data_IF_116432657205
#
_entry.id   IF_116432657205
#
_cell.length_a   1.000
_cell.length_b   1.000
_cell.length_c   1.000
_cell.angle_alpha   90.00
_cell.angle_beta   90.00
_cell.angle_gamma   90.00
#
_symmetry.space_group_name_H-M   'P 1'
#
loop_
_entity.id
_entity.type
_entity.pdbx_description
1 polymer ?
#
# COMPACT_ATOMS: atom_id res chain seq x y z
N UNK A 1 1.19 -27.36 0.72
CA UNK A 1 0.83 -25.95 0.46
C UNK A 1 -0.31 -25.43 0.21
N UNK A 2 -0.66 -26.47 -1.31
CA UNK A 2 -2.24 -26.05 -2.08
C UNK A 2 -3.42 -27.02 -1.75
N UNK A 3 -2.76 -28.16 -0.91
CA UNK A 3 -3.91 -28.93 -0.47
C UNK A 3 -3.85 -28.48 1.60
N UNK A 4 -3.13 -27.94 1.92
CA UNK A 4 -3.55 -27.39 3.33
C UNK A 4 -4.09 -25.63 3.22
N UNK A 5 -3.94 -25.11 1.86
CA UNK A 5 -4.73 -23.68 1.55
C UNK A 5 -6.24 -24.29 1.25
N UNK A 6 -6.19 -25.35 0.25
CA UNK A 6 -7.81 -25.70 0.04
C UNK A 6 -8.46 -26.16 1.03
N UNK A 7 -8.00 -26.93 2.15
CA UNK A 7 -8.24 -27.09 3.33
C UNK A 7 -9.12 -25.60 4.05
N UNK A 8 -8.15 -25.16 4.26
CA UNK A 8 -8.63 -23.78 5.06
C UNK A 8 -9.46 -23.05 4.50
N UNK A 9 -9.05 -22.12 3.26
CA UNK A 9 -9.69 -21.48 2.26
C UNK A 9 -11.72 -22.00 2.15
N UNK A 10 -11.66 -23.77 2.39
CA UNK A 10 -12.95 -23.96 2.21
C UNK A 10 -13.88 -23.97 3.34
N UNK A 11 -13.30 -23.87 4.82
CA UNK A 11 -13.93 -23.85 6.16
C UNK A 11 -14.20 -21.99 5.74
N UNK A 12 -13.44 -21.83 6.04
CA UNK A 12 -13.31 -20.09 5.81
C UNK A 12 -14.88 -19.72 5.06
N UNK A 13 -15.02 -19.71 3.85
CA UNK A 13 -16.06 -19.63 2.88
C UNK A 13 -17.19 -20.54 3.37
N UNK A 14 -16.95 -21.41 3.88
CA UNK A 14 -18.40 -22.10 4.68
C UNK A 14 -18.82 -21.94 5.99
N UNK A 15 -18.22 -21.09 6.79
CA UNK A 15 -18.43 -20.79 8.28
C UNK A 15 -18.62 -18.86 8.09
N UNK A 16 -17.66 -18.11 7.34
CA UNK A 16 -17.64 -17.13 7.43
C UNK A 16 -18.04 -15.99 6.25
N UNK A 17 -18.18 -17.11 5.25
CA UNK A 17 -18.84 -16.57 3.65
C UNK A 17 -17.71 -15.79 3.19
N UNK A 18 -18.06 -15.33 1.93
CA UNK A 18 -17.20 -14.44 1.14
C UNK A 18 -16.35 -13.36 1.71
N UNK A 19 -17.29 -12.73 2.54
CA UNK A 19 -16.70 -11.34 3.00
C UNK A 19 -16.15 -11.36 4.34
N UNK A 20 -15.93 -13.21 4.69
CA UNK A 20 -15.53 -12.93 6.25
C UNK A 20 -14.24 -13.82 5.42
N UNK A 21 -13.85 -14.04 4.33
CA UNK A 21 -12.85 -14.41 3.57
C UNK A 21 -11.93 -13.02 3.30
N UNK A 22 -12.40 -12.29 2.68
CA UNK A 22 -11.99 -11.15 2.21
C UNK A 22 -11.50 -10.05 3.49
N UNK A 23 -11.61 -9.98 4.91
CA UNK A 23 -12.26 -9.27 5.90
C UNK A 23 -10.73 -9.49 6.42
N UNK A 24 -10.12 -11.18 6.15
CA UNK A 24 -9.30 -11.55 6.97
C UNK A 24 -7.98 -11.40 6.02
N UNK A 25 -8.15 -11.50 4.65
CA UNK A 25 -7.37 -10.97 3.56
C UNK A 25 -6.69 -9.39 3.32
N UNK A 26 -7.94 -8.82 4.13
CA UNK A 26 -7.51 -7.52 4.24
C UNK A 26 -6.37 -6.96 5.61
N UNK A 27 -6.50 -8.35 6.61
CA UNK A 27 -5.78 -8.17 8.16
C UNK A 27 -3.94 -8.49 7.50
N UNK A 28 -3.32 -7.75 7.89
CA UNK A 28 -1.63 -8.27 7.58
C UNK A 28 -1.38 -9.25 8.42
N UNK A 29 -1.62 -9.03 9.95
CA UNK A 29 -1.20 -10.27 10.36
C UNK A 29 -2.17 -11.70 10.27
N UNK A 30 -3.23 -11.50 9.95
CA UNK A 30 -4.26 -13.10 9.90
C UNK A 30 -3.12 -13.37 8.69
N UNK A 31 -2.98 -12.72 7.57
CA UNK A 31 -2.62 -13.00 5.88
C UNK A 31 -1.45 -13.77 6.64
N UNK A 32 -0.58 -12.89 7.24
CA UNK A 32 1.37 -13.72 7.69
C UNK A 32 0.75 -14.78 8.80
N UNK A 33 -0.76 -15.03 9.09
CA UNK A 33 -0.57 -16.42 9.81
C UNK A 33 -0.85 -17.72 9.38
N UNK A 34 -1.67 -17.50 8.28
CA UNK A 34 -2.05 -18.11 6.91
C UNK A 34 -0.97 -18.40 6.13
N UNK A 35 -0.05 -17.55 5.60
CA UNK A 35 0.95 -17.83 4.58
C UNK A 35 1.77 -19.11 5.83
N UNK A 36 2.08 -19.04 6.95
CA UNK A 36 2.93 -19.57 7.92
C UNK A 36 2.09 -21.26 8.05
N UNK A 37 0.61 -20.87 8.35
CA UNK A 37 -0.20 -22.37 8.62
C UNK A 37 0.15 -22.99 7.50
N UNK A 38 0.28 -22.82 5.87
CA UNK A 38 0.38 -23.34 4.58
C UNK A 38 1.77 -23.94 4.63
N UNK A 39 2.61 -23.56 5.19
CA UNK A 39 4.01 -23.99 5.35
C UNK A 39 5.10 -23.07 4.49
N UNK A 40 4.75 -21.79 3.83
CA UNK A 40 5.69 -20.99 3.23
C UNK A 40 6.98 -20.87 4.78
N UNK A 41 7.86 -20.68 4.05
CA UNK A 41 9.42 -20.68 4.28
C UNK A 41 9.41 -19.26 4.49
N UNK A 42 10.40 -18.79 5.65
CA UNK A 42 10.39 -17.38 6.26
C UNK A 42 11.35 -16.32 5.40
N UNK A 43 12.53 -17.01 5.11
CA UNK A 43 13.69 -16.42 4.02
C UNK A 43 13.30 -16.14 3.08
N UNK A 44 11.93 -16.55 2.78
CA UNK A 44 12.08 -16.32 0.71
C UNK A 44 11.21 -14.66 0.63
N UNK A 45 11.71 -13.99 0.07
CA UNK A 45 11.35 -13.11 -0.89
C UNK A 45 9.81 -13.27 -0.95
N UNK A 46 9.35 -14.66 -1.77
CA UNK A 46 8.10 -15.06 -2.64
C UNK A 46 7.09 -15.23 -1.42
N UNK A 47 7.19 -14.88 0.06
CA UNK A 47 6.19 -15.22 0.42
C UNK A 47 4.81 -14.74 0.34
N UNK A 48 4.93 -13.32 -0.08
CA UNK A 48 3.21 -12.68 -0.20
C UNK A 48 2.89 -13.30 -1.74
N UNK A 49 4.08 -13.57 -2.72
CA UNK A 49 3.23 -13.60 -4.05
C UNK A 49 3.38 -15.09 -3.86
N UNK A 50 3.80 -15.82 -3.43
CA UNK A 50 3.99 -17.54 -3.75
C UNK A 50 2.27 -17.51 -2.86
N UNK A 51 1.94 -17.20 -1.89
CA UNK A 51 0.48 -17.36 -1.17
C UNK A 51 -0.02 -17.17 -1.88
N UNK A 52 -0.40 -15.85 -2.37
CA UNK A 52 -1.75 -14.87 -3.09
C UNK A 52 -1.34 -16.13 -4.28
N UNK A 53 -0.62 -16.58 -5.44
CA UNK A 53 -0.99 -17.14 -6.12
C UNK A 53 -1.44 -18.87 -5.63
N UNK A 54 -0.92 -19.13 -4.48
CA UNK A 54 -1.90 -20.64 -3.97
C UNK A 54 -3.24 -19.92 -4.00
N UNK A 55 -3.73 -18.82 -3.10
CA UNK A 55 -5.15 -18.53 -2.77
C UNK A 55 -6.11 -18.32 -4.27
N UNK A 56 -5.30 -17.78 -4.80
CA UNK A 56 -6.03 -17.50 -6.69
C UNK A 56 -6.49 -19.07 -7.30
N UNK A 57 -5.24 -20.20 -7.34
CA UNK A 57 -5.09 -21.33 -8.00
C UNK A 57 -6.41 -22.24 -7.15
N UNK A 58 -6.80 -21.88 -5.70
CA UNK A 58 -7.55 -22.32 -5.06
C UNK A 58 -8.90 -22.54 -5.05
N UNK A 59 -9.21 -20.70 -5.35
CA UNK A 59 -10.20 -19.81 -5.38
C UNK A 59 -10.54 -20.30 -6.86
N UNK A 60 -10.20 -20.37 -7.71
CA UNK A 60 -10.28 -20.86 -8.95
C UNK A 60 -10.86 -22.62 -9.17
N UNK A 61 -10.38 -23.26 -8.28
CA UNK A 61 -10.22 -24.66 -8.42
C UNK A 61 -11.71 -24.97 -7.80
N UNK A 62 -11.94 -24.42 -6.73
CA UNK A 62 -12.77 -24.57 -6.14
C UNK A 62 -14.41 -23.73 -6.52
N UNK A 63 -14.18 -22.88 -7.72
CA UNK A 63 -15.16 -22.33 -8.14
C UNK A 63 -15.93 -21.72 -7.19
N UNK A 64 -15.06 -21.06 -6.32
CA UNK A 64 -16.45 -20.23 -5.50
C UNK A 64 -16.47 -18.69 -6.04
N UNK A 65 -17.82 -17.94 -5.40
CA UNK A 65 -17.79 -16.76 -5.71
C UNK A 65 -16.74 -15.38 -5.20
N UNK A 66 -15.82 -16.16 -5.12
CA UNK A 66 -14.62 -14.83 -5.20
C UNK A 66 -13.70 -15.13 -6.02
N UNK A 67 -12.65 -14.40 -6.63
CA UNK A 67 -11.85 -13.96 -7.38
C UNK A 67 -10.52 -13.67 -7.02
N UNK A 68 -9.50 -13.87 -7.56
CA UNK A 68 -8.02 -12.93 -7.34
C UNK A 68 -7.74 -12.38 -8.49
N UNK A 69 -7.22 -11.28 -8.76
CA UNK A 69 -6.63 -11.32 -10.25
C UNK A 69 -5.08 -10.39 -9.62
N UNK A 70 -4.06 -10.29 -11.06
CA UNK A 70 -3.22 -9.61 -10.52
C UNK A 70 -1.80 -11.17 -10.17
N UNK A 71 -0.88 -10.44 -9.97
CA UNK A 71 0.14 -11.21 -9.05
C UNK A 71 1.62 -10.58 -9.62
N UNK A 72 2.69 -10.88 -9.63
CA UNK A 72 4.09 -10.54 -9.50
C UNK A 72 4.69 -10.26 -10.91
N UNK A 73 5.37 -8.96 -10.95
CA UNK A 73 5.70 -8.46 -11.92
C UNK A 73 4.95 -8.08 -13.02
N UNK A 74 5.28 -8.67 -14.05
CA UNK A 74 4.73 -8.73 -15.91
C UNK A 74 2.90 -9.01 -15.30
N UNK A 75 2.60 -10.25 -14.20
CA UNK A 75 1.84 -10.23 -14.36
C UNK A 75 0.97 -9.12 -13.66
N UNK A 76 0.95 -8.45 -12.98
CA UNK A 76 0.24 -7.30 -11.99
C UNK A 76 -0.20 -6.19 -13.18
N UNK A 77 0.75 -5.99 -14.55
CA UNK A 77 0.26 -5.11 -15.03
C UNK A 77 -1.21 -5.54 -16.34
N UNK A 78 -1.64 -7.20 -16.08
CA UNK A 78 -2.58 -7.94 -17.14
C UNK A 78 -4.09 -7.51 -15.57
N UNK A 79 -3.88 -7.50 -14.29
CA UNK A 79 -4.81 -6.97 -13.40
C UNK A 79 -6.13 -6.83 -13.53
N UNK A 80 -6.41 -5.50 -14.81
CA UNK A 80 -7.18 -5.15 -15.29
C UNK A 80 -8.11 -5.85 -16.29
N UNK A 81 -7.36 -6.45 -17.38
CA UNK A 81 -7.92 -7.47 -17.59
C UNK A 81 -8.27 -8.33 -17.07
N UNK A 82 -7.23 -9.30 -15.97
CA UNK A 82 -8.11 -10.74 -15.26
C UNK A 82 -9.23 -10.22 -14.94
N UNK A 83 -9.35 -8.78 -14.16
CA UNK A 83 -11.16 -8.66 -13.83
C UNK A 83 -12.11 -8.48 -14.04
N UNK A 84 -11.67 -7.86 -15.84
CA UNK A 84 -12.92 -7.54 -16.52
C UNK A 84 -13.57 -9.31 -16.74
N UNK A 85 -12.55 -10.31 -17.27
CA UNK A 85 -12.68 -11.95 -17.35
C UNK A 85 -13.52 -12.28 -16.16
N UNK A 86 -12.41 -12.25 -14.95
CA UNK A 86 -13.94 -13.03 -13.67
C UNK A 86 -15.16 -12.29 -13.27
N UNK A 87 -15.30 -11.06 -13.61
CA UNK A 87 -16.47 -10.31 -13.07
C UNK A 87 -17.23 -11.22 -14.98
N UNK A 88 -17.27 -11.05 -15.91
CA UNK A 88 -17.61 -11.91 -16.81
C UNK A 88 -18.24 -13.61 -16.00
N UNK A 89 -17.23 -14.00 -15.51
CA UNK A 89 -17.30 -16.01 -15.25
C UNK A 89 -18.01 -15.43 -14.22
N UNK A 90 -18.50 -14.19 -13.48
CA UNK A 90 -19.27 -14.58 -12.10
C UNK A 90 -20.43 -14.01 -12.20
N UNK A 91 -20.71 -13.75 -13.79
CA UNK A 91 -22.07 -13.18 -13.93
C UNK A 91 -22.24 -11.36 -13.96
N UNK A 92 -21.02 -10.66 -12.87
CA UNK A 92 -21.06 -9.16 -12.36
C UNK A 92 -21.46 -7.92 -13.42
N UNK A 93 -21.81 -6.98 -12.97
CA UNK A 93 -22.60 -6.25 -14.33
C UNK A 93 -21.10 -5.38 -14.72
N UNK A 94 -21.15 -4.72 -15.65
CA UNK A 94 -19.92 -4.11 -16.51
C UNK A 94 -20.00 -2.89 -16.00
N UNK A 95 -20.64 -2.24 -14.89
CA UNK A 95 -20.92 -1.10 -13.74
C UNK A 95 -19.60 -1.67 -13.18
N UNK A 96 -20.25 -2.62 -11.73
CA UNK A 96 -18.84 -3.64 -11.16
C UNK A 96 -17.70 -3.96 -11.37
N UNK A 97 -17.54 -4.78 -12.71
CA UNK A 97 -16.08 -4.61 -13.43
C UNK A 97 -15.30 -3.67 -13.14
N UNK A 98 -16.14 -2.50 -13.88
CA UNK A 98 -15.38 -0.86 -14.45
C UNK A 98 -14.72 -0.63 -12.87
N UNK A 99 -15.71 -0.43 -12.22
CA UNK A 99 -15.46 -0.03 -10.90
C UNK A 99 -13.87 -0.87 -10.00
N UNK A 100 -13.98 -2.05 -9.70
CA UNK A 100 -13.36 -3.03 -9.70
C UNK A 100 -12.19 -2.58 -10.51
N UNK A 101 -11.83 -2.78 -11.82
CA UNK A 101 -11.01 -1.94 -12.51
C UNK A 101 -10.26 -1.25 -12.11
N UNK A 102 -11.15 0.18 -12.08
CA UNK A 102 -10.55 1.38 -11.55
C UNK A 102 -9.94 1.17 -9.71
N UNK A 103 -10.46 0.64 -8.83
CA UNK A 103 -9.83 0.83 -7.81
C UNK A 103 -8.30 0.06 -7.92
N UNK A 104 -8.69 -1.20 -8.34
CA UNK A 104 -6.74 -1.67 -8.52
C UNK A 104 -5.93 -1.16 -9.40
N UNK A 105 -6.66 0.28 -9.97
CA UNK A 105 -5.45 0.98 -10.22
C UNK A 105 -5.27 2.21 -9.42
N UNK A 106 -6.08 2.51 -9.08
CA UNK A 106 -5.89 3.73 -7.93
C UNK A 106 -4.87 3.65 -6.84
N UNK A 107 -5.28 1.81 -6.43
CA UNK A 107 -4.49 1.42 -5.79
C UNK A 107 -3.20 1.24 -5.62
N UNK A 108 -2.47 0.96 -7.01
CA UNK A 108 -1.23 1.03 -7.40
C UNK A 108 -1.14 2.52 -7.22
N UNK A 109 -1.57 3.26 -7.79
CA UNK A 109 -0.97 4.92 -7.68
C UNK A 109 -1.39 5.21 -6.61
N UNK A 110 -2.20 4.64 -5.47
CA UNK A 110 -1.67 5.50 -3.88
C UNK A 110 -0.40 4.94 -3.54
N UNK A 111 -0.37 3.92 -3.37
CA UNK A 111 1.48 3.95 -2.86
C UNK A 111 2.47 3.41 -3.88
N UNK A 112 2.05 4.51 -4.96
CA UNK A 112 3.89 4.53 -5.64
C UNK A 112 3.44 6.03 -5.70
N UNK A 113 2.51 6.89 -5.80
CA UNK A 113 2.29 8.66 -5.96
C UNK A 113 2.03 9.19 -4.56
N UNK A 114 0.62 8.72 -3.53
CA UNK A 114 0.69 9.41 -2.76
C UNK A 114 1.85 9.26 -1.92
N UNK A 115 1.47 8.01 -1.55
CA UNK A 115 2.90 7.50 -0.63
C UNK A 115 4.03 7.02 -0.88
N UNK A 116 5.25 8.12 -0.98
CA UNK A 116 6.89 8.30 -1.39
C UNK A 116 7.30 7.17 -0.48
N UNK A 117 7.32 6.44 0.01
CA UNK A 117 8.28 5.35 1.32
C UNK A 117 9.30 4.84 0.76
N UNK A 118 9.93 4.75 -0.62
CA UNK A 118 11.05 4.82 -1.72
C UNK A 118 10.90 3.00 -1.63
N UNK A 119 9.81 2.39 -1.62
CA UNK A 119 9.48 0.85 -1.81
C UNK A 119 8.74 0.86 -3.17
N UNK A 120 9.85 0.62 -4.19
CA UNK A 120 9.11 -0.08 -5.67
C UNK A 120 8.33 -1.23 -5.04
N UNK A 121 6.59 -1.17 -6.20
CA UNK A 121 5.93 -1.61 -5.71
C UNK A 121 6.30 -2.86 -7.01
N UNK A 122 6.48 -4.36 -6.63
CA UNK A 122 6.61 -5.66 -7.85
C UNK A 122 5.68 -6.67 -7.86
N UNK A 123 4.43 -6.46 -7.01
CA UNK A 123 3.68 -7.22 -6.87
C UNK A 123 2.36 -6.86 -6.79
N UNK A 124 0.98 -6.90 -7.10
CA UNK A 124 -0.01 -6.27 -7.12
C UNK A 124 -1.50 -7.41 -7.39
N UNK A 125 -2.15 -7.75 -6.54
CA UNK A 125 -2.85 -8.70 -6.90
C UNK A 125 -4.57 -7.66 -6.06
N UNK A 126 -5.62 -7.90 -6.68
CA UNK A 126 -6.99 -7.66 -6.04
C UNK A 126 -7.39 -8.80 -6.11
N UNK A 127 -8.22 -9.54 -4.90
CA UNK A 127 -9.16 -10.24 -4.95
C UNK A 127 -10.63 -9.27 -4.59
N UNK A 128 -11.60 -10.07 -4.89
CA UNK A 128 -13.01 -9.42 -4.98
C UNK A 128 -14.12 -10.85 -4.91
N UNK A 129 -15.38 -10.00 -4.44
CA UNK A 129 -16.29 -11.19 -4.35
C UNK A 129 -17.46 -10.68 -5.42
N UNK A 130 -18.41 -11.33 -5.85
CA UNK A 130 -19.72 -11.75 -6.70
C UNK A 130 -20.24 -10.30 -6.59
N UNK A 131 -20.21 -9.38 -5.07
CA UNK A 131 -21.23 -8.36 -4.61
C UNK A 131 -20.09 -7.34 -4.72
N UNK A 132 -18.91 -7.61 -5.15
CA UNK A 132 -18.24 -6.46 -5.75
C UNK A 132 -17.37 -5.47 -4.52
N UNK A 133 -17.03 -6.99 -3.57
CA UNK A 133 -16.26 -6.30 -2.04
C UNK A 133 -14.73 -6.39 -2.28
N UNK A 134 -14.16 -5.98 -2.38
CA UNK A 134 -12.80 -6.26 -2.79
C UNK A 134 -11.53 -5.87 -1.84
N UNK A 135 -10.38 -6.30 -1.98
CA UNK A 135 -9.28 -6.26 -0.80
C UNK A 135 -8.18 -6.29 -2.14
N UNK A 136 -7.00 -5.13 -1.88
CA UNK A 136 -5.71 -5.04 -2.63
C UNK A 136 -4.63 -5.53 -1.46
N UNK A 137 -3.59 -6.70 -1.95
CA UNK A 137 -2.74 -6.80 -1.45
C UNK A 137 -1.55 -6.18 -2.25
N UNK A 138 -0.55 -5.77 -1.79
CA UNK A 138 0.39 -4.99 -2.62
C UNK A 138 1.73 -5.40 -1.80
N UNK A 139 2.93 -5.25 -2.87
CA UNK A 139 4.09 -5.64 -1.89
C UNK A 139 5.39 -4.84 -3.11
N UNK A 140 5.43 -3.86 -2.08
CA UNK A 140 6.99 -3.07 -2.63
C UNK A 140 8.27 -3.17 -1.86
N UNK A 141 9.58 -3.20 -2.54
CA UNK A 141 10.61 -3.40 -2.43
C UNK A 141 11.79 -2.09 -2.41
N UNK A 142 12.37 -2.33 -1.39
CA UNK A 142 13.59 -1.44 -0.91
C UNK A 142 14.64 -2.02 -1.44
N UNK A 143 15.55 -1.57 -2.02
CA UNK A 143 17.14 -2.42 -2.62
C UNK A 143 18.03 -2.37 -2.03
N UNK A 144 18.26 -1.17 -1.73
CA UNK A 144 18.78 -0.34 -0.81
C UNK A 144 19.12 -0.93 1.15
N UNK A 145 17.88 -1.02 1.30
CA UNK A 145 17.40 -1.15 2.64
C UNK A 145 17.69 -2.64 2.61
N UNK A 146 17.25 -3.17 1.66
CA UNK A 146 17.07 -5.34 1.07
C UNK A 146 15.74 -5.46 2.49
N UNK A 147 14.41 -4.67 2.03
CA UNK A 147 13.48 -4.82 3.11
C UNK A 147 12.53 -4.86 1.89
N UNK A 148 11.21 -4.86 2.53
CA UNK A 148 10.25 -5.39 1.70
C UNK A 148 9.37 -4.67 2.52
N UNK A 149 7.99 -3.94 2.02
CA UNK A 149 6.55 -3.61 2.45
C UNK A 149 5.72 -4.00 1.71
N UNK A 150 4.41 -4.54 2.54
CA UNK A 150 3.45 -5.16 2.32
C UNK A 150 2.27 -3.58 2.78
N UNK A 151 1.36 -3.80 1.46
CA UNK A 151 0.21 -2.77 1.72
C UNK A 151 -1.32 -4.03 1.57
N UNK A 152 -2.26 -3.10 2.45
CA UNK A 152 -3.30 -4.25 2.54
C UNK A 152 -4.41 -3.36 2.55
N UNK A 153 -5.49 -2.71 1.16
CA UNK A 153 -6.18 -2.09 1.37
C UNK A 153 -7.59 -2.69 0.81
N UNK A 154 -8.59 -2.02 1.74
CA UNK A 154 -10.31 -2.78 1.48
C UNK A 154 -11.09 -2.21 1.24
N UNK A 155 -12.29 -2.07 0.40
CA UNK A 155 -13.65 -1.66 0.53
C UNK A 155 -14.18 -1.19 1.56
N UNK A 156 -13.78 -1.65 2.74
CA UNK A 156 -14.15 -0.73 4.01
C UNK A 156 -13.32 0.08 4.89
N UNK A 157 -12.35 0.30 4.71
CA UNK A 157 -10.90 0.82 4.99
C UNK A 157 -11.28 2.50 5.52
N UNK A 158 -11.84 3.17 4.21
CA UNK A 158 -11.66 4.03 4.17
C UNK A 158 -13.06 4.82 3.21
N UNK A 159 -13.44 5.61 3.63
CA UNK A 159 -14.83 6.19 2.31
C UNK A 159 -14.07 7.16 0.85
N UNK A 160 -12.55 6.91 0.66
CA UNK A 160 -12.28 7.60 -0.16
C UNK A 160 -10.89 7.26 -0.11
N UNK A 161 -10.55 6.84 -1.51
CA UNK A 161 -9.18 6.01 -1.71
C UNK A 161 -7.65 6.53 -1.38
N UNK A 162 -7.64 7.58 -1.25
CA UNK A 162 -6.89 8.88 -1.29
C UNK A 162 -7.17 9.56 0.01
N UNK A 163 -7.58 8.90 0.69
CA UNK A 163 -7.30 9.65 2.27
C UNK A 163 -7.25 7.89 3.27
N UNK A 164 -6.13 8.14 4.02
CA UNK A 164 -5.78 6.49 4.81
C UNK A 164 -6.76 5.14 4.31
N UNK A 165 -6.28 5.01 3.32
CA UNK A 165 -7.26 3.60 2.64
C UNK A 165 -6.63 2.51 2.94
N UNK A 166 -5.44 2.70 3.45
CA UNK A 166 -5.10 0.99 4.05
C UNK A 166 -6.02 0.32 5.51
N UNK A 167 -5.99 -0.77 5.16
CA UNK A 167 -6.34 -1.78 6.53
C UNK A 167 -4.80 -1.99 7.68
N UNK A 168 -3.81 -1.91 6.87
CA UNK A 168 -2.46 -2.48 7.51
C UNK A 168 -1.63 -2.32 6.11
N UNK A 169 -0.78 -1.79 7.35
CA UNK A 169 1.61 -1.88 6.10
C UNK A 169 1.75 -2.29 6.97
N UNK A 170 2.74 -3.27 6.69
CA UNK A 170 3.87 -4.30 7.32
C UNK A 170 4.95 -4.06 6.65
N UNK A 171 5.64 -3.61 7.79
CA UNK A 171 7.54 -2.86 7.22
C UNK A 171 8.25 -3.23 8.37
N UNK A 172 9.03 -3.62 8.78
CA UNK A 172 10.15 -3.24 9.76
C UNK A 172 11.29 -2.01 10.03
N UNK A 173 10.61 -1.39 8.68
CA UNK A 173 11.12 0.28 8.48
C UNK A 173 9.99 1.05 8.64
N UNK A 174 10.80 2.08 9.68
CA UNK A 174 9.59 3.59 9.42
C UNK A 174 10.58 4.60 9.49
N UNK A 175 10.08 5.01 8.36
CA UNK A 175 11.01 6.60 8.08
C UNK A 175 10.30 7.76 7.76
N UNK A 176 10.84 8.88 6.97
CA UNK A 176 10.13 10.22 6.68
C UNK A 176 10.14 9.67 5.09
N UNK A 177 8.34 10.35 5.13
CA UNK A 177 8.27 9.90 3.69
C UNK A 177 7.03 10.96 3.46
N UNK A 178 6.87 11.18 2.32
CA UNK A 178 5.93 12.13 1.59
C UNK A 178 5.00 10.83 1.33
N UNK A 179 3.95 11.67 2.50
CA UNK A 179 2.59 10.72 2.90
C UNK A 179 1.20 11.65 2.33
N UNK A 180 0.87 11.82 1.13
CA UNK A 180 -0.31 12.74 0.70
C UNK A 180 -1.68 12.11 1.29
N UNK A 181 -1.53 10.18 1.79
CA UNK A 181 -2.77 10.25 2.17
C UNK A 181 -3.38 10.11 3.68
N UNK A 182 -2.56 10.89 4.49
CA UNK A 182 -2.51 11.48 5.72
C UNK A 182 -3.27 12.35 5.62
N UNK A 183 -4.68 12.44 6.33
CA UNK A 183 -5.70 13.99 6.44
C UNK A 183 -5.10 14.83 6.97
N UNK A 184 -3.56 15.61 7.89
CA UNK A 184 -2.86 16.45 7.78
C UNK A 184 -2.55 16.89 6.39
N UNK A 185 -2.38 16.25 4.88
CA UNK A 185 -2.13 16.63 4.12
C UNK A 185 -3.28 17.42 2.93
N UNK A 186 -4.11 17.28 3.48
CA UNK A 186 -5.71 17.55 3.13
C UNK A 186 -5.41 19.13 2.10
N UNK A 187 -4.93 20.23 3.07
CA UNK A 187 -4.44 21.30 2.31
C UNK A 187 -3.50 21.48 1.30
N UNK A 188 -2.82 20.95 1.65
CA UNK A 188 -1.59 19.97 0.00
C UNK A 188 -2.16 19.81 -0.70
N UNK A 189 -3.47 18.71 -0.62
CA UNK A 189 -3.90 18.22 -1.82
C UNK A 189 -4.68 19.25 -2.64
N UNK A 190 -5.68 20.25 -1.51
CA UNK A 190 -6.43 21.74 -2.10
C UNK A 190 -5.52 22.29 -3.46
N UNK A 191 -4.42 22.67 -2.30
CA UNK A 191 -3.06 23.34 -3.83
C UNK A 191 -3.04 22.53 -4.79
N UNK A 192 -2.40 21.29 -4.59
CA UNK A 192 -2.22 20.28 -6.10
C UNK A 192 -3.04 20.52 -6.70
N UNK A 193 -4.26 20.65 -6.55
CA UNK A 193 -5.63 20.73 -7.54
C UNK A 193 -5.90 21.98 -7.98
N UNK A 194 -5.00 22.80 -7.36
CA UNK A 194 -5.54 24.43 -8.03
C UNK A 194 -4.16 24.96 -8.79
N UNK A 195 -2.88 24.17 -8.47
CA UNK A 195 -1.95 24.39 -9.57
C UNK A 195 -2.17 23.69 -10.49
N UNK A 196 -2.53 22.35 -10.45
CA UNK A 196 -3.13 21.71 -11.92
C UNK A 196 -4.03 22.66 -13.13
N UNK A 197 -4.56 23.40 -12.42
CA UNK A 197 -5.68 24.08 -13.23
C UNK A 197 -4.78 25.69 -13.34
N UNK A 198 -3.74 25.84 -12.77
CA UNK A 198 -3.07 26.77 -13.51
C UNK A 198 -2.07 26.80 -14.47
N UNK A 199 -1.54 27.78 -15.40
CA UNK A 199 -1.41 27.78 -16.51
C UNK A 199 0.54 26.98 -16.07
N UNK A 200 0.44 26.11 -17.13
CA UNK A 200 1.77 25.22 -16.80
C UNK A 200 3.22 26.12 -16.80
N UNK A 201 2.96 27.24 -17.84
CA UNK A 201 4.51 27.57 -17.52
C UNK A 201 5.03 28.49 -16.20
N UNK A 202 3.63 29.05 -15.56
CA UNK A 202 4.19 29.18 -14.32
C UNK A 202 3.80 28.71 -13.40
N UNK A 203 3.37 27.31 -12.81
CA UNK A 203 3.65 26.24 -12.17
C UNK A 203 5.00 25.78 -12.55
N UNK A 204 5.54 25.47 -13.85
CA UNK A 204 6.92 25.13 -13.77
C UNK A 204 8.17 26.59 -13.45
N UNK A 205 7.77 27.64 -13.72
CA UNK A 205 8.65 28.97 -12.70
C UNK A 205 8.71 28.67 -11.26
N UNK A 206 7.44 28.43 -10.92
CA UNK A 206 7.44 28.16 -9.37
C UNK A 206 8.40 26.57 -9.20
N UNK A 207 8.26 25.62 -9.74
CA UNK A 207 9.23 24.85 -9.24
C UNK A 207 10.81 24.72 -9.95
N UNK A 208 10.90 25.83 -10.10
CA UNK A 208 12.61 26.62 -10.83
C UNK A 208 12.22 27.55 -9.26
N UNK A 209 11.31 28.43 -8.81
CA UNK A 209 11.94 29.05 -7.72
C UNK A 209 12.23 27.89 -6.26
N UNK A 210 11.24 27.55 -6.14
CA UNK A 210 11.51 26.27 -4.76
C UNK A 210 13.03 25.16 -4.75
N UNK A 211 13.20 24.81 -6.59
CA UNK A 211 14.70 24.38 -6.46
C UNK A 211 15.82 25.76 -6.09
N UNK A 212 15.56 26.46 -6.01
CA UNK A 212 16.57 27.64 -5.73
C UNK A 212 16.28 27.59 -4.05
N UNK A 213 15.21 27.91 -3.82
CA UNK A 213 15.33 27.65 -1.84
C UNK A 213 15.65 26.58 -1.57
N UNK A 214 15.51 25.37 -2.01
CA UNK A 214 16.31 24.26 -1.58
C UNK A 214 17.38 24.44 -1.69
N UNK A 215 18.29 25.20 -2.91
CA UNK A 215 19.58 24.83 -2.81
C UNK A 215 20.40 25.99 -2.14
N UNK A 216 19.36 26.64 -1.33
CA UNK A 216 19.73 28.16 -0.36
C UNK A 216 20.20 29.14 -1.53
N UNK A 217 19.78 29.29 -2.69
CA UNK A 217 20.14 30.00 -3.18
C UNK A 217 19.08 31.15 -2.97
N UNK A 218 19.03 32.25 -2.04
CA UNK A 218 18.33 33.63 -2.44
C UNK A 218 17.62 34.49 -3.32
N UNK A 219 16.86 34.06 -3.60
CA UNK A 219 16.06 35.13 -5.09
C UNK A 219 16.11 36.69 -4.75
N UNK A 220 16.85 37.04 -6.05
CA UNK A 220 16.73 38.97 -5.83
C UNK A 220 15.25 39.30 -5.27
N UNK A 221 14.20 38.70 -5.40
CA UNK A 221 13.08 39.42 -4.67
C UNK A 221 12.70 39.10 -3.51
N UNK A 222 13.23 38.42 -2.74
CA UNK A 222 13.88 38.60 -1.34
C UNK A 222 14.01 39.88 -0.87
N UNK A 223 14.91 40.52 -1.52
CA UNK A 223 15.49 41.34 -1.17
C UNK A 223 14.67 43.23 -1.17
N UNK A 224 13.33 42.81 -2.08
CA UNK A 224 12.70 43.83 -2.44
C UNK A 224 11.37 43.96 -1.50
N UNK A 225 11.11 42.87 -1.05
CA UNK A 225 10.04 42.98 0.19
C UNK A 225 10.46 42.89 1.82
N UNK A 226 10.87 44.03 1.78
CA UNK A 226 11.32 44.92 3.21
C UNK A 226 11.47 43.78 4.52
N UNK A 227 12.40 43.04 4.62
CA UNK A 227 12.99 42.28 6.03
C UNK A 227 11.90 41.58 6.54
N UNK A 228 11.15 40.79 6.08
CA UNK A 228 10.64 39.62 7.19
C UNK A 228 11.43 38.32 6.63
N UNK A 229 11.70 38.40 8.14
CA UNK A 229 12.39 37.00 7.91
C UNK A 229 11.70 35.95 8.13
N UNK A 230 12.22 35.11 6.93
CA UNK A 230 11.68 33.32 6.47
C UNK A 230 12.44 32.99 7.69
N UNK A 231 12.22 33.36 8.78
CA UNK A 231 13.06 32.20 10.01
C UNK A 231 12.08 31.37 10.43
N UNK A 232 10.70 31.42 10.37
CA UNK A 232 9.78 30.58 10.64
C UNK A 232 8.89 29.48 9.97
N UNK A 233 9.60 29.24 9.14
CA UNK A 233 9.40 27.97 8.45
C UNK A 233 9.52 26.89 9.95
N UNK A 234 8.42 26.82 10.56
CA UNK A 234 8.23 25.72 11.88
C UNK A 234 8.79 24.59 11.87
N UNK A 235 9.47 24.10 12.48
CA UNK A 235 10.17 22.26 12.33
C UNK A 235 11.46 22.04 10.78
N UNK A 236 11.04 22.73 10.43
CA UNK A 236 12.36 22.55 8.72
C UNK A 236 13.80 22.68 9.74
N UNK A 237 13.97 23.59 10.49
CA UNK A 237 15.05 24.37 10.76
C UNK A 237 16.02 23.05 11.84
N UNK A 238 15.05 21.68 12.44
CA UNK A 238 15.82 21.22 12.93
C UNK A 238 15.98 19.38 12.39
N UNK A 239 15.52 19.65 11.39
CA UNK A 239 15.55 18.20 10.28
C UNK A 239 16.69 18.47 9.53
N UNK A 240 18.05 17.84 9.15
CA UNK A 240 18.37 18.13 8.03
C UNK A 240 18.31 17.52 6.48
N UNK A 241 17.65 18.36 6.22
CA UNK A 241 16.48 18.16 5.10
C UNK A 241 17.50 17.40 3.86
N UNK A 242 18.37 17.54 3.71
CA UNK A 242 19.73 17.25 3.28
C UNK A 242 19.68 15.70 2.84
N UNK A 243 18.76 15.13 3.65
CA UNK A 243 19.15 13.81 3.57
C UNK A 243 17.71 12.75 3.33
N UNK A 244 16.95 14.01 3.44
CA UNK A 244 14.99 13.71 3.27
C UNK A 244 14.68 13.66 1.58
N UNK A 245 14.79 12.75 1.12
CA UNK A 245 14.31 12.46 -0.29
C UNK A 245 13.13 13.39 -0.56
N UNK A 246 12.06 14.02 -0.21
CA UNK A 246 10.94 14.47 -0.52
C UNK A 246 11.71 15.88 -0.79
N UNK A 247 12.82 16.63 0.22
CA UNK A 247 13.51 17.72 -0.24
C UNK A 247 14.37 17.94 -1.15
N UNK A 248 14.76 16.69 -2.12
CA UNK A 248 15.43 16.91 -3.44
C UNK A 248 15.47 17.70 -4.34
N UNK A 249 16.16 18.70 -4.93
CA UNK A 249 15.41 19.34 -6.01
C UNK A 249 14.85 18.24 -6.95
N UNK A 250 13.74 19.12 -7.35
CA UNK A 250 13.12 18.23 -8.89
C UNK A 250 13.71 18.62 -10.20
N UNK A 251 13.87 17.43 -11.11
CA UNK A 251 14.67 17.65 -12.06
C UNK A 251 13.59 18.97 -13.33
N UNK A 252 13.92 19.80 -14.05
CA UNK A 252 13.44 20.09 -14.71
C UNK A 252 13.23 19.70 -16.07
N UNK A 253 12.70 19.09 -16.47
CA UNK A 253 12.74 18.59 -18.02
C UNK A 253 11.75 19.06 -18.60
N UNK A 254 11.56 18.57 -20.23
CA UNK A 254 11.00 18.86 -20.72
C UNK A 254 9.65 18.04 -20.85
N UNK A 255 9.79 16.37 -20.44
CA UNK A 255 9.19 15.66 -20.12
C UNK A 255 8.03 16.44 -18.78
N UNK A 256 8.75 16.64 -17.95
CA UNK A 256 7.72 17.71 -16.69
C UNK A 256 7.17 18.38 -17.23
N UNK A 257 7.22 19.53 -17.87
CA UNK A 257 6.34 20.35 -18.82
C UNK A 257 5.29 19.55 -19.49
N UNK A 258 5.78 19.04 -20.53
CA UNK A 258 4.34 18.25 -21.47
C UNK A 258 3.58 17.28 -20.03
N UNK A 259 4.04 16.67 -19.14
CA UNK A 259 3.19 16.64 -17.73
C UNK A 259 2.16 17.28 -17.22
N UNK A 260 2.67 18.65 -17.26
CA UNK A 260 1.75 20.00 -16.79
C UNK A 260 1.33 20.07 -17.67
N UNK A 261 1.38 20.62 -19.15
CA UNK A 261 0.13 20.68 -20.41
C UNK A 261 -0.88 19.82 -20.24
N UNK A 262 -0.31 18.15 -20.17
CA UNK A 262 -1.55 17.54 -20.17
C UNK A 262 -2.33 17.44 -19.11
N UNK A 263 -1.81 17.81 -17.77
CA UNK A 263 -2.55 17.62 -16.92
C UNK A 263 -3.85 18.68 -16.61
N UNK A 264 -3.12 20.10 -16.90
CA UNK A 264 -3.92 21.04 -17.61
C UNK A 264 -5.03 21.33 -18.35
N UNK A 265 -4.75 20.51 -19.50
CA UNK A 265 -5.89 20.56 -20.69
C UNK A 265 -6.69 19.40 -20.51
N UNK A 266 -6.38 18.18 -19.22
CA UNK A 266 -7.84 17.86 -18.43
C UNK A 266 -8.38 18.13 -17.50
N UNK A 267 -7.61 19.23 -17.27
CA UNK A 267 -8.71 19.62 -15.72
C UNK A 267 -8.97 19.08 -14.72
N UNK A 268 -8.38 18.42 -13.64
CA UNK A 268 -8.79 17.53 -12.88
C UNK A 268 -10.00 17.85 -12.12
N UNK A 269 -11.21 17.53 -11.48
CA UNK A 269 -11.12 18.10 -10.35
C UNK A 269 -11.10 17.03 -9.00
N UNK A 270 -10.55 16.35 -9.27
CA UNK A 270 -10.20 15.79 -8.08
C UNK A 270 -9.12 14.69 -8.25
N UNK A 271 -8.33 14.39 -6.84
CA UNK A 271 -7.25 13.91 -6.64
C UNK A 271 -7.23 12.47 -7.36
N UNK A 272 -8.28 11.87 -7.82
CA UNK A 272 -8.68 10.24 -8.15
C UNK A 272 -8.46 10.70 -9.83
N UNK A 273 -9.27 11.90 -10.20
CA UNK A 273 -8.82 11.88 -11.27
C UNK A 273 -7.42 12.32 -12.04
N UNK A 274 -6.25 12.85 -11.17
CA UNK A 274 -5.78 13.45 -11.22
C UNK A 274 -4.73 12.23 -11.31
N UNK A 275 -4.97 10.96 -10.19
CA UNK A 275 -3.79 9.50 -10.43
C UNK A 275 -4.34 9.19 -11.76
N UNK A 276 -5.03 9.27 -12.11
CA UNK A 276 -5.77 8.17 -13.48
C UNK A 276 -4.98 8.92 -15.37
N UNK A 277 -4.95 10.09 -14.91
CA UNK A 277 -4.40 10.65 -16.02
C UNK A 277 -2.36 9.87 -16.66
N UNK A 278 -2.33 9.74 -17.95
CA UNK A 278 -1.45 9.21 -18.07
C UNK A 278 -0.51 9.65 -17.67
N UNK A 279 0.90 8.77 -17.56
CA UNK A 279 1.99 9.32 -17.01
C UNK A 279 2.38 10.32 -15.83
N UNK A 280 0.68 10.65 -14.77
CA UNK A 280 1.36 11.57 -14.26
C UNK A 280 1.68 10.24 -12.71
N UNK A 281 2.60 10.51 -12.32
CA UNK A 281 3.44 10.24 -10.82
C UNK A 281 4.12 10.44 -10.23
N UNK A 282 4.68 10.06 -9.02
CA UNK A 282 5.23 10.45 -7.71
C UNK A 282 5.78 11.98 -7.99
N UNK A 283 6.88 12.36 -9.19
CA UNK A 283 7.48 13.21 -9.28
C UNK A 283 6.86 14.43 -9.13
N UNK A 284 6.17 14.33 -10.26
CA UNK A 284 4.98 15.36 -10.38
C UNK A 284 4.39 15.89 -8.75
N UNK A 285 3.15 14.85 -8.19
CA UNK A 285 3.04 15.24 -6.97
C UNK A 285 3.71 15.81 -5.93
N UNK A 286 5.47 15.42 -5.56
CA UNK A 286 6.11 16.11 -4.69
C UNK A 286 6.66 17.35 -5.22
N UNK A 287 6.76 17.52 -6.71
CA UNK A 287 6.82 19.06 -7.09
C UNK A 287 6.07 19.71 -6.75
N UNK A 288 4.77 19.45 -7.20
CA UNK A 288 3.66 19.93 -6.71
C UNK A 288 3.10 20.39 -4.87
N UNK A 289 3.68 19.48 -4.12
CA UNK A 289 3.55 18.99 -2.62
C UNK A 289 4.83 20.31 -2.28
N UNK A 290 5.86 20.34 -3.04
CA UNK A 290 7.08 21.58 -2.47
C UNK A 290 6.56 22.82 -2.87
N UNK A 291 6.11 23.12 -4.04
CA UNK A 291 5.00 24.42 -4.44
C UNK A 291 4.51 24.48 -3.25
N UNK A 292 3.26 23.79 -2.94
CA UNK A 292 2.56 23.91 -1.75
C UNK A 292 2.84 24.01 -0.66
N UNK A 293 3.96 23.67 0.02
CA UNK A 293 4.42 23.56 1.15
C UNK A 293 5.81 24.94 1.62
N UNK A 294 6.33 25.29 0.39
CA UNK A 294 7.30 26.28 0.30
C UNK A 294 6.40 27.78 0.12
N UNK A 295 5.56 27.92 -0.64
CA UNK A 295 4.97 29.04 -1.45
C UNK A 295 3.73 29.57 -0.80
N UNK A 296 2.78 28.39 -0.44
CA UNK A 296 1.52 28.67 -0.34
C UNK A 296 1.28 28.28 1.35
N UNK A 297 2.90 27.34 2.30
CA UNK A 297 2.24 27.28 3.80
C UNK A 297 1.24 25.79 3.78
N UNK A 298 0.94 25.21 3.05
CA UNK A 298 0.25 24.19 2.94
C UNK A 298 1.00 22.63 3.07
N UNK A 299 1.64 21.97 4.04
CA UNK A 299 2.92 21.40 3.88
C UNK A 299 1.84 19.73 3.62
N UNK A 300 2.97 19.16 3.24
CA UNK A 300 1.78 17.75 2.88
C UNK A 300 2.51 16.62 4.86
N UNK A 301 1.80 15.91 4.81
CA UNK A 301 2.32 14.69 6.26
C UNK A 301 4.09 14.04 5.86
N UNK A 302 4.91 13.68 6.61
CA UNK A 302 5.81 13.40 6.27
C UNK A 302 6.01 11.66 7.09
N UNK A 303 4.43 11.77 7.98
CA UNK A 303 4.36 10.72 9.01
C UNK A 303 4.53 9.29 8.01
N UNK A 304 5.40 8.09 8.43
CA UNK A 304 5.22 7.12 7.75
C UNK A 304 3.83 6.06 8.45
N UNK A 305 3.36 5.92 7.55
CA UNK A 305 1.81 4.87 7.97
C UNK A 305 2.00 3.34 8.47
N UNK A 306 3.22 2.86 8.74
CA UNK A 306 3.08 1.35 9.21
C UNK A 306 2.59 1.27 10.31
N UNK A 307 1.51 0.61 9.94
CA UNK A 307 1.08 -0.26 11.00
C UNK A 307 1.22 -1.45 11.94
N UNK A 308 2.07 -2.09 11.23
CA UNK A 308 2.53 -3.58 11.64
C UNK A 308 3.99 -3.72 11.52
N UNK A 309 4.66 -3.39 12.40
CA UNK A 309 6.23 -2.82 12.85
C UNK A 309 6.86 -4.16 11.99
N UNK A 310 6.95 -4.92 11.45
CA UNK A 310 7.29 -5.95 11.12
C UNK A 310 7.95 -6.84 9.69
N UNK A 311 8.84 -6.99 8.92
CA UNK A 311 8.98 -7.34 7.77
C UNK A 311 8.32 -8.76 7.10
N UNK A 312 7.19 -8.59 6.02
CA UNK A 312 6.68 -9.72 5.65
C UNK A 312 7.93 -10.61 4.95
N UNK A 313 8.42 -10.49 4.94
CA UNK A 313 9.28 -11.63 4.52
C UNK A 313 10.43 -12.32 6.10
N UNK A 314 10.73 -11.78 6.85
CA UNK A 314 11.33 -12.05 8.31
C UNK A 314 10.61 -12.47 8.55
N UNK A 315 9.28 -12.25 9.21
CA UNK A 315 8.25 -12.06 10.16
C UNK A 315 7.39 -13.50 10.09
N UNK A 316 7.54 -14.37 10.96
CA UNK A 316 6.64 -15.23 11.77
C UNK A 316 6.81 -15.04 13.14
N UNK A 317 5.79 -14.72 13.22
CA UNK A 317 5.73 -14.96 15.33
C UNK A 317 6.84 -15.38 15.92
N UNK A 318 7.70 -14.91 15.85
CA UNK A 318 9.02 -15.05 17.04
C UNK A 318 8.80 -14.45 17.53
N UNK A 319 8.58 -14.38 18.78
CA UNK A 319 8.88 -13.42 20.18
C UNK A 319 10.54 -14.09 20.54
N UNK A 320 11.40 -12.80 19.95
CA UNK A 320 12.71 -12.72 20.52
C UNK A 320 13.29 -12.46 19.06
N UNK A 321 13.10 -11.13 18.20
CA UNK A 321 14.27 -10.94 17.50
C UNK A 321 15.92 -11.13 17.57
N UNK A 322 16.84 -11.54 16.83
CA UNK A 322 17.98 -11.92 16.90
C UNK A 322 18.98 -10.72 17.05
N UNK A 323 18.11 -9.58 17.77
CA UNK A 323 18.90 -8.34 17.84
C UNK A 323 18.21 -7.66 18.74
N UNK A 324 17.27 -8.33 19.43
CA UNK A 324 16.95 -7.98 21.33
C UNK A 324 16.10 -6.61 21.41
N UNK A 325 14.87 -6.28 20.50
CA UNK A 325 14.39 -5.32 20.40
C UNK A 325 12.70 -5.79 20.10
N UNK A 326 12.08 -5.58 21.38
CA UNK A 326 10.84 -6.30 21.07
C UNK A 326 10.04 -5.93 20.95
N UNK A 327 9.62 -5.92 19.59
CA UNK A 327 8.07 -5.38 19.10
C UNK A 327 7.03 -5.77 19.94
N UNK A 328 6.00 -4.56 19.95
CA UNK A 328 4.78 -5.02 20.72
C UNK A 328 3.36 -5.32 19.69
N UNK A 329 3.63 -6.48 19.20
CA UNK A 329 2.73 -6.94 18.52
C UNK A 329 1.95 -7.01 20.03
N UNK A 330 0.29 -7.06 19.81
CA UNK A 330 -0.60 -7.14 20.99
C UNK A 330 -0.51 -8.79 20.49
N UNK A 331 -0.25 -9.06 21.56
CA UNK A 331 -0.44 -11.30 22.19
C UNK A 331 -1.17 -11.42 22.13
N UNK A 332 -2.52 -10.81 22.39
CA UNK A 332 -3.80 -11.15 22.18
C UNK A 332 -4.31 -11.65 20.98
N UNK A 333 -4.56 -10.27 20.07
CA UNK A 333 -4.54 -10.76 18.60
C UNK A 333 -4.02 -11.89 18.10
N UNK A 334 -2.50 -12.03 18.63
CA UNK A 334 -2.01 -13.17 17.89
C UNK A 334 -2.34 -14.14 18.24
N UNK A 335 -2.66 -14.31 19.56
CA UNK A 335 -3.35 -15.97 19.66
C UNK A 335 -4.94 -16.01 19.90
N UNK A 336 -5.20 -14.71 19.31
CA UNK A 336 -6.70 -15.00 18.54
C UNK A 336 -6.95 -15.48 17.47
N UNK A 337 -5.96 -15.07 16.82
CA UNK A 337 -5.50 -15.60 14.59
C UNK A 337 -5.12 -16.74 14.86
N UNK A 338 -4.20 -17.06 15.85
CA UNK A 338 -4.24 -18.90 15.80
C UNK A 338 -4.66 -19.76 16.76
N UNK A 339 -5.93 -19.39 17.68
CA UNK A 339 -6.98 -20.45 17.77
C UNK A 339 -7.72 -20.22 16.62
N UNK A 340 -8.09 -19.27 16.09
CA UNK A 340 -9.44 -19.28 14.86
C UNK A 340 -8.66 -20.00 13.83
N UNK A 341 -7.69 -19.56 13.73
CA UNK A 341 -6.96 -21.09 12.53
C UNK A 341 -6.66 -22.08 12.82
N UNK A 342 -6.68 -22.61 14.19
CA UNK A 342 -6.80 -24.10 14.81
C UNK A 342 -7.95 -24.51 15.02
N UNK A 343 -9.33 -23.43 15.05
CA UNK A 343 -10.42 -24.26 14.52
C UNK A 343 -10.93 -24.49 13.43
N UNK A 344 -10.63 -23.40 12.90
CA UNK A 344 -10.75 -23.66 11.05
C UNK A 344 -10.21 -25.28 10.49
N UNK A 345 -8.82 -25.70 11.01
CA UNK A 345 -8.24 -26.71 10.74
C UNK A 345 -8.85 -27.76 11.29
N UNK A 346 -9.23 -28.16 12.55
CA UNK A 346 -10.22 -29.02 12.90
C UNK A 346 -11.63 -29.11 12.52
N UNK A 347 -12.10 -28.41 12.19
CA UNK A 347 -13.67 -28.36 11.38
C UNK A 347 -13.21 -28.50 9.48
N UNK A 348 -11.64 -28.62 9.08
CA UNK A 348 -11.26 -28.94 7.65
C UNK A 348 -11.89 -30.76 7.33
N UNK A 349 -12.36 -30.65 6.25
CA UNK A 349 -11.76 -32.31 5.38
C UNK A 349 -11.05 -32.61 5.34
N UNK A 350 -9.39 -32.09 5.88
CA UNK A 350 -8.30 -32.39 5.46
C UNK A 350 -8.06 -33.81 6.17
N UNK A 351 -6.94 -34.95 5.86
CA UNK A 351 -6.41 -36.17 6.65
C UNK A 351 -5.95 -35.48 7.77
N UNK A 352 -5.81 -36.64 8.86
CA UNK A 352 -5.10 -36.18 10.50
C UNK A 352 -4.01 -35.95 10.23
N UNK A 353 -3.32 -36.30 9.48
CA UNK A 353 -1.84 -36.17 9.04
C UNK A 353 -1.64 -34.29 8.31
N UNK A 354 -1.91 -34.19 7.77
CA UNK A 354 -2.48 -32.76 7.40
C UNK A 354 -2.82 -31.85 7.85
N UNK A 355 -3.75 -31.81 8.82
CA UNK A 355 -3.87 -31.08 9.91
C UNK A 355 -2.98 -31.30 11.22
N UNK A 356 -2.03 -32.53 11.54
CA UNK A 356 -1.18 -32.58 12.65
C UNK A 356 0.02 -31.84 11.98
N UNK A 357 0.59 -31.25 10.28
CA UNK A 357 1.23 -30.47 9.91
C UNK A 357 0.69 -28.78 10.29
N UNK A 358 -0.04 -28.65 9.75
CA UNK A 358 -0.92 -27.60 10.16
C UNK A 358 -0.76 -26.96 11.40
N UNK A 359 -1.04 -27.82 12.59
CA UNK A 359 -1.23 -27.75 13.67
C UNK A 359 0.76 -27.42 13.98
N UNK A 360 1.70 -28.11 13.70
CA UNK A 360 2.99 -27.91 13.62
C UNK A 360 3.20 -26.67 13.56
N UNK A 361 2.64 -26.38 12.33
CA UNK A 361 2.85 -24.80 11.89
C UNK A 361 2.55 -24.02 12.49
N UNK A 362 1.55 -23.99 12.92
CA UNK A 362 0.77 -22.96 13.63
C UNK A 362 1.65 -22.58 15.38
N UNK A 363 1.97 -23.84 15.90
CA UNK A 363 1.81 -23.92 17.08
C UNK A 363 4.14 -23.29 17.40
N UNK A 364 4.42 -23.65 16.05
CA UNK A 364 5.57 -23.55 15.79
C UNK A 364 5.93 -21.84 16.19
N UNK A 365 4.81 -21.25 15.72
CA UNK A 365 5.39 -19.35 15.90
C UNK A 365 4.26 -18.96 17.33
N UNK A 366 3.35 -20.01 17.92
CA UNK A 366 2.57 -18.97 19.34
C UNK A 366 3.69 -19.00 20.16
N UNK A 367 2.89 -17.69 20.59
CA UNK A 367 3.74 -17.79 23.01
C UNK A 367 3.72 -18.86 23.17
N UNK A 368 4.73 -19.04 23.47
CA UNK A 368 5.15 -20.16 24.89
C UNK A 368 4.04 -20.52 25.60
N UNK A 369 3.00 -19.97 26.20
CA UNK A 369 1.83 -20.38 26.85
C UNK A 369 0.73 -21.32 25.77
N UNK A 370 0.65 -20.76 24.60
CA UNK A 370 -0.47 -22.41 23.71
C UNK A 370 0.57 -23.52 23.45
N UNK A 371 1.77 -23.31 24.05
CA UNK A 371 2.71 -24.89 24.11
C UNK A 371 2.55 -25.79 25.01
N UNK A 372 1.86 -26.75 25.00
CA UNK A 372 1.45 -27.39 26.30
C UNK A 372 3.01 -28.36 27.22
#
# INVERSE_FOLDING_TARGET
>A
MKSLAKGILKVLVMEFGYEGLLRRLSNPLWFQAFNNAIGMDWDSSGSTTVTTAIIKEVLNELNLGVRIAGGKGKVALETPNEVLRYCEELSMSTSVANELTRYSKLSAKVDTVLLQDGFTLYHHVIAFDERGRWVVIQQGMNTDLKLARRYHIAWYSSTTIHEEPHSGISSDYKGVVLNLLDRESRGCKDVILDLVRDEPKKVFNMITYVNRMLKGVRGLDEYSLGGRNIRNIGNISRLDTRNIPYYRPVRLTQELLFKLKNVYEVSPSTIEELLLIPNVGGELFRALSLISELIYREPPSLNDPVTHPYDPFKYSFIVGGKDGVPFPIKRELMVSVIKELEEVVKDSELGSKEKLILFKNLRKYAPQELTP
#
